data_IF_105533265149
#
_entry.id   IF_105533265149
#
_cell.length_a   1.000
_cell.length_b   1.000
_cell.length_c   1.000
_cell.angle_alpha   90.00
_cell.angle_beta   90.00
_cell.angle_gamma   90.00
#
_symmetry.space_group_name_H-M   'P 1'
#
loop_
_entity.id
_entity.type
_entity.pdbx_description
1 polymer ?
#
# COMPACT_ATOMS: atom_id res chain seq x y z
N UNK A 1 -8.55 7.53 -10.13
CA UNK A 1 -8.40 6.26 -9.36
C UNK A 1 -8.72 6.29 -8.23
N UNK A 2 -9.33 7.34 -7.63
CA UNK A 2 -9.58 7.28 -5.92
C UNK A 2 -11.26 6.16 -5.88
N UNK A 3 -11.61 5.06 -6.77
CA UNK A 3 -12.85 4.14 -6.49
C UNK A 3 -11.89 3.28 -5.87
N UNK A 4 -11.28 2.54 -6.24
CA UNK A 4 -10.25 1.49 -5.84
C UNK A 4 -9.85 1.16 -4.26
N UNK A 5 -9.43 2.56 -3.46
CA UNK A 5 -8.89 3.19 -2.78
C UNK A 5 -10.55 2.82 -1.47
N UNK A 6 -11.11 4.00 -2.17
CA UNK A 6 -12.85 3.89 -1.64
C UNK A 6 -13.20 2.63 -1.38
N UNK A 7 -13.01 1.73 -2.52
CA UNK A 7 -14.03 0.61 -2.81
C UNK A 7 -13.44 -0.16 -1.57
N UNK A 8 -11.69 -0.05 -1.42
CA UNK A 8 -11.20 -0.88 0.18
C UNK A 8 -12.01 -0.27 0.90
N UNK A 9 -11.44 1.07 1.60
CA UNK A 9 -12.21 1.97 2.58
C UNK A 9 -13.22 1.32 3.06
N UNK A 10 -14.29 1.28 2.18
CA UNK A 10 -15.54 0.84 2.51
C UNK A 10 -15.81 -0.87 2.63
N UNK A 11 -15.10 -1.51 2.32
CA UNK A 11 -14.90 -2.69 2.46
C UNK A 11 -14.36 -2.92 3.94
N UNK A 12 -13.27 -2.58 4.06
CA UNK A 12 -12.70 -2.33 5.64
C UNK A 12 -13.79 -1.78 6.67
N UNK A 13 -14.40 -0.79 6.45
CA UNK A 13 -15.67 -0.25 7.09
C UNK A 13 -16.71 -1.13 7.79
N UNK A 14 -17.31 -2.33 6.47
CA UNK A 14 -18.17 -2.97 6.96
C UNK A 14 -17.79 -4.81 7.63
N UNK A 15 -15.84 -4.53 7.86
CA UNK A 15 -16.05 -5.57 8.80
C UNK A 15 -16.33 -5.63 10.31
N UNK A 16 -16.84 -6.76 10.69
CA UNK A 16 -17.03 -6.90 11.84
C UNK A 16 -16.11 -6.23 13.18
N UNK A 17 -17.01 -6.21 14.08
CA UNK A 17 -15.86 -5.13 15.43
C UNK A 17 -14.77 -6.40 15.78
N UNK A 18 -14.65 -7.38 15.66
CA UNK A 18 -13.71 -7.95 16.39
C UNK A 18 -12.07 -7.88 16.07
N UNK A 19 -11.37 -8.31 16.61
CA UNK A 19 -10.01 -8.51 16.58
C UNK A 19 -9.75 -8.04 15.05
N UNK A 20 -9.50 -8.80 14.43
CA UNK A 20 -9.50 -8.89 13.05
C UNK A 20 -9.81 -7.81 12.31
N UNK A 21 -11.32 -7.36 12.43
CA UNK A 21 -11.84 -6.69 11.76
C UNK A 21 -10.94 -5.08 12.10
N UNK A 22 -10.65 -4.87 13.49
CA UNK A 22 -9.94 -3.91 13.70
C UNK A 22 -8.66 -3.51 13.16
N UNK A 23 -7.90 -4.52 12.90
CA UNK A 23 -6.69 -4.90 12.61
C UNK A 23 -6.69 -4.66 10.81
N UNK A 24 -7.60 -4.91 10.01
CA UNK A 24 -7.49 -4.54 8.76
C UNK A 24 -8.05 -3.22 8.73
N UNK A 25 -9.22 -2.69 10.01
CA UNK A 25 -9.41 -1.12 9.57
C UNK A 25 -8.48 -0.28 9.58
N UNK A 26 -7.59 -0.49 11.03
CA UNK A 26 -6.06 -0.30 10.72
C UNK A 26 -5.03 -0.06 10.23
N UNK A 27 -5.24 -1.13 9.27
CA UNK A 27 -3.95 -1.25 8.52
C UNK A 27 -4.54 -0.43 6.80
N UNK A 28 -5.60 -0.26 6.13
CA UNK A 28 -6.86 0.29 5.53
C UNK A 28 -5.81 1.27 4.57
N UNK A 29 -5.72 2.50 5.81
CA UNK A 29 -4.77 4.18 5.47
C UNK A 29 -3.28 3.56 4.76
N UNK A 30 -2.90 2.88 5.46
CA UNK A 30 -1.44 2.28 4.60
C UNK A 30 -1.00 1.18 3.28
N UNK A 31 -2.61 0.54 3.56
CA UNK A 31 -2.68 -0.51 2.02
C UNK A 31 -3.45 0.35 0.71
N UNK A 32 -4.32 1.56 1.26
CA UNK A 32 -4.36 2.39 0.30
C UNK A 32 -3.23 3.65 -0.54
N UNK A 33 -2.64 3.58 0.44
CA UNK A 33 -0.89 4.43 0.33
C UNK A 33 -0.21 3.98 -0.98
N UNK A 34 0.08 2.03 -0.28
CA UNK A 34 0.71 1.31 -1.25
C UNK A 34 0.41 1.32 -2.67
N UNK A 35 -1.26 1.17 -2.63
CA UNK A 35 -1.66 1.28 -4.15
C UNK A 35 -1.45 2.41 -5.02
N UNK A 36 -1.88 3.74 -4.48
CA UNK A 36 -1.56 5.41 -5.05
C UNK A 36 -0.45 5.34 -5.45
N UNK A 37 0.84 4.85 -4.03
CA UNK A 37 1.92 4.67 -4.98
C UNK A 37 2.86 3.65 -5.77
N UNK A 38 2.14 2.84 -6.16
CA UNK A 38 2.11 1.82 -7.30
C UNK A 38 1.89 2.40 -8.61
N UNK A 39 0.67 2.90 -8.29
CA UNK A 39 -0.53 3.86 -9.56
C UNK A 39 0.82 4.95 -10.14
N UNK A 40 1.51 5.36 -8.77
CA UNK A 40 2.50 6.83 -9.77
C UNK A 40 3.25 6.13 -9.69
N UNK A 41 4.13 4.87 -9.58
CA UNK A 41 5.66 4.50 -10.20
C UNK A 41 5.48 4.03 -11.02
N UNK A 42 4.10 3.95 -11.64
CA UNK A 42 4.09 3.41 -13.09
C UNK A 42 3.23 4.23 -14.05
N UNK A 43 3.41 5.95 -13.41
CA UNK A 43 2.55 6.73 -14.63
C UNK A 43 0.91 6.68 -14.84
N UNK A 44 -0.06 5.51 -14.03
CA UNK A 44 -1.09 5.32 -14.06
C UNK A 44 -2.26 6.47 -12.91
N UNK A 45 -1.24 7.11 -12.14
CA UNK A 45 -2.20 7.56 -11.47
C UNK A 45 -1.23 8.98 -10.99
N UNK A 46 -1.80 10.47 -11.46
CA UNK A 46 -0.92 11.86 -10.83
C UNK A 46 -0.16 11.99 -11.32
N UNK A 47 0.91 13.05 -10.87
CA UNK A 47 2.30 13.24 -11.31
C UNK A 47 3.16 11.86 -10.71
N UNK A 48 4.04 11.86 -11.88
CA UNK A 48 4.86 11.04 -11.10
C UNK A 48 6.24 11.32 -10.36
N UNK A 49 5.87 10.45 -9.05
CA UNK A 49 7.09 10.19 -8.20
C UNK A 49 8.18 10.04 -8.45
N UNK A 50 9.29 10.54 -7.37
CA UNK A 50 10.78 10.55 -7.50
C UNK A 50 10.61 8.84 -6.62
N UNK A 51 12.07 8.23 -6.92
CA UNK A 51 12.29 6.90 -6.89
C UNK A 51 12.48 7.00 -5.09
N UNK A 52 13.70 7.86 -4.90
CA UNK A 52 14.00 8.05 -3.37
C UNK A 52 12.66 8.71 -2.50
N UNK A 53 11.71 9.45 -2.69
CA UNK A 53 10.45 9.79 -2.09
C UNK A 53 9.31 8.45 -1.70
N UNK A 54 9.54 7.53 -2.52
CA UNK A 54 8.45 6.35 -2.75
C UNK A 54 9.59 5.35 -1.86
N UNK A 55 10.48 5.08 -1.66
CA UNK A 55 11.44 4.17 -0.93
C UNK A 55 10.79 5.17 0.81
N UNK A 56 10.96 5.86 1.07
CA UNK A 56 10.43 6.76 2.43
C UNK A 56 8.84 6.25 2.68
N UNK A 57 8.47 6.60 1.70
CA UNK A 57 6.55 6.27 1.63
C UNK A 57 6.39 5.12 2.04
N UNK A 58 6.99 3.37 1.15
CA UNK A 58 7.40 2.58 1.55
C UNK A 58 7.25 1.89 2.49
N UNK A 59 8.21 2.10 3.01
CA UNK A 59 8.60 2.25 4.49
C UNK A 59 7.81 2.65 5.37
N UNK A 60 7.19 3.77 5.21
CA UNK A 60 6.46 4.53 6.52
C UNK A 60 5.26 3.14 6.40
N UNK A 61 4.49 3.10 5.16
CA UNK A 61 3.08 1.89 4.73
C UNK A 61 3.84 0.84 5.44
N UNK A 62 4.68 0.04 5.30
CA UNK A 62 5.59 -1.42 5.84
C UNK A 62 5.45 -1.43 7.63
N UNK A 63 5.87 -0.30 7.71
CA UNK A 63 5.97 0.07 9.56
C UNK A 63 4.18 0.28 9.93
N UNK A 64 3.14 0.89 8.98
CA UNK A 64 1.86 1.03 9.84
C UNK A 64 1.42 -0.15 9.34
N UNK A 65 1.71 -1.41 8.23
CA UNK A 65 1.17 -2.65 8.41
C UNK A 65 1.65 -3.53 9.50
N UNK A 66 3.35 -3.54 9.76
CA UNK A 66 3.49 -3.74 11.05
C UNK A 66 2.68 -3.65 12.36
N UNK A 67 2.58 -2.29 12.63
CA UNK A 67 1.70 -1.88 13.61
C UNK A 67 0.38 -2.69 13.99
N UNK A 68 -0.35 -2.16 12.66
CA UNK A 68 -1.43 -2.74 12.38
C UNK A 68 -1.86 -4.14 12.76
N UNK A 69 -0.84 -4.89 12.30
CA UNK A 69 -1.67 -6.63 12.72
C UNK A 69 -0.10 -6.78 13.60
N UNK A 70 0.79 -6.16 14.25
CA UNK A 70 1.52 -6.61 15.32
C UNK A 70 2.17 -7.74 15.75
N UNK A 71 1.79 -8.90 16.56
CA UNK A 71 2.55 -10.02 16.56
C UNK A 71 1.52 -11.32 15.82
N UNK A 72 0.48 -10.79 15.19
CA UNK A 72 -0.29 -12.04 14.47
C UNK A 72 0.34 -11.88 13.06
N UNK A 73 1.59 -10.68 12.72
CA UNK A 73 2.29 -10.78 11.88
C UNK A 73 1.29 -10.34 10.14
N UNK A 74 2.04 -9.66 8.91
CA UNK A 74 1.06 -8.83 8.03
C UNK A 74 0.86 -10.13 7.55
N UNK A 75 -0.54 -10.23 6.84
CA UNK A 75 -1.03 -11.25 5.83
C UNK A 75 -0.44 -10.76 4.53
N UNK A 76 -0.31 -12.42 3.90
CA UNK A 76 0.33 -12.37 2.31
C UNK A 76 -0.39 -11.07 1.83
N UNK A 77 -1.71 -11.12 1.71
CA UNK A 77 -2.28 -10.22 0.73
C UNK A 77 -1.57 -8.79 1.37
N UNK A 78 -2.06 -8.18 2.44
CA UNK A 78 -1.27 -7.13 2.55
C UNK A 78 0.16 -6.61 2.20
N UNK A 79 0.85 -7.77 2.67
CA UNK A 79 2.70 -7.57 2.21
C UNK A 79 2.85 -8.14 0.73
N UNK A 80 2.11 -8.57 0.02
CA UNK A 80 1.70 -8.83 -1.28
C UNK A 80 1.60 -7.25 -2.55
N UNK A 81 1.05 -6.56 -1.71
CA UNK A 81 1.28 -4.76 -2.49
C UNK A 81 2.37 -3.83 -1.42
N UNK A 82 3.27 -4.13 -0.70
CA UNK A 82 4.28 -3.59 -0.37
C UNK A 82 5.34 -4.24 -1.41
N UNK A 83 5.50 -5.40 -1.47
CA UNK A 83 6.19 -6.40 -2.40
C UNK A 83 6.31 -5.76 -4.09
N UNK A 84 4.95 -5.45 -4.22
CA UNK A 84 5.27 -4.91 -5.66
C UNK A 84 5.51 -3.74 -5.89
N UNK A 85 5.20 -3.07 -4.91
CA UNK A 85 6.06 -1.08 -4.89
C UNK A 85 7.09 -2.04 -4.77
N UNK A 86 8.26 -2.84 -4.31
CA UNK A 86 9.44 -2.90 -4.08
C UNK A 86 9.91 -3.65 -5.42
N UNK A 87 9.18 -4.05 -6.26
CA UNK A 87 9.61 -4.93 -7.28
C UNK A 87 9.91 -3.43 -8.48
N UNK A 88 8.81 -2.50 -8.50
CA UNK A 88 8.32 -1.34 -9.21
C UNK A 88 9.60 -0.34 -9.18
N UNK A 89 10.41 -0.53 -7.49
CA UNK A 89 11.27 0.32 -7.28
C UNK A 89 12.61 -0.29 -7.38
N UNK A 90 12.77 -1.92 -7.89
CA UNK A 90 13.68 -2.43 -8.83
C UNK A 90 14.00 -2.35 -9.77
N UNK A 91 13.04 -2.30 -10.59
CA UNK A 91 12.73 -1.89 -11.77
C UNK A 91 13.64 -0.73 -12.35
N UNK A 92 14.59 -1.05 -13.52
CA UNK A 92 15.08 -0.09 -14.16
C UNK A 92 14.77 1.16 -14.62
N UNK A 93 14.52 2.48 -14.42
CA UNK A 93 13.26 3.48 -15.15
C UNK A 93 14.02 3.16 -16.96
N UNK A 94 12.96 2.64 -17.36
CA UNK A 94 12.40 2.70 -19.10
C UNK A 94 13.49 3.04 -19.20
N UNK A 95 14.96 3.08 -20.12
CA UNK A 95 15.93 3.95 -20.59
C UNK A 95 14.78 4.63 -21.85
N UNK A 96 15.11 5.98 -22.09
CA UNK A 96 14.57 6.64 -23.24
C UNK A 96 15.72 6.08 -24.22
N UNK A 97 15.23 5.38 -25.31
CA UNK A 97 15.77 4.92 -26.42
C UNK A 97 15.70 6.42 -27.20
#
# INVERSE_FOLDING_TARGET
>A
MLAGGVALAQAAAALPDDEDGRRWRAATPALVGLHVLAGRLVGAEGEPIGRTRARVLLGQHRRALQRAFGAAGVPAAAAGLAEEVERLLARPPAGRG
#
